data_IF_550086293701
#
_entry.id   IF_550086293701
#
_cell.length_a   1.000
_cell.length_b   1.000
_cell.length_c   1.000
_cell.angle_alpha   90.00
_cell.angle_beta   90.00
_cell.angle_gamma   90.00
#
_symmetry.space_group_name_H-M   'P 1'
#
loop_
_entity.id
_entity.type
_entity.pdbx_description
1 polymer ?
#
# COMPACT_ATOMS: atom_id res chain seq x y z
N UNK A 1 22.72 0.72 -40.72
CA UNK A 1 21.64 1.69 -39.90
C UNK A 1 20.95 1.19 -39.08
N UNK A 2 21.20 0.63 -37.87
CA UNK A 2 20.63 -0.09 -36.94
C UNK A 2 19.20 1.10 -36.16
N UNK A 3 18.10 0.73 -37.11
CA UNK A 3 16.90 0.63 -36.69
C UNK A 3 16.68 0.67 -34.78
N UNK A 4 17.22 2.11 -34.38
CA UNK A 4 17.26 2.67 -33.06
C UNK A 4 15.10 2.14 -32.36
N UNK A 5 14.80 0.43 -32.43
CA UNK A 5 13.89 0.42 -31.76
C UNK A 5 13.02 1.26 -30.97
N UNK A 6 12.15 2.37 -30.64
CA UNK A 6 11.92 3.17 -29.99
C UNK A 6 10.99 2.46 -28.86
N UNK A 7 11.71 2.39 -27.77
CA UNK A 7 10.46 1.33 -26.78
C UNK A 7 9.60 1.88 -26.56
N UNK A 8 8.28 0.89 -26.09
CA UNK A 8 7.00 1.13 -26.03
C UNK A 8 6.89 1.86 -24.56
N UNK A 9 7.49 2.01 -23.90
CA UNK A 9 7.77 2.07 -22.53
C UNK A 9 8.91 3.34 -22.29
N UNK A 10 9.04 3.93 -20.87
CA UNK A 10 10.17 4.17 -20.06
C UNK A 10 10.29 3.93 -19.23
N UNK A 11 11.53 3.62 -18.73
CA UNK A 11 11.91 3.26 -17.56
C UNK A 11 12.60 3.58 -16.49
N UNK A 12 12.14 3.73 -15.22
CA UNK A 12 11.97 3.86 -14.30
C UNK A 12 12.78 3.18 -12.94
N UNK A 13 13.41 3.55 -11.67
CA UNK A 13 13.71 2.63 -10.58
C UNK A 13 12.87 3.17 -9.56
N UNK A 14 12.34 2.78 -8.80
CA UNK A 14 12.04 3.06 -7.54
C UNK A 14 12.43 4.93 -7.21
N UNK A 15 11.77 5.27 -6.56
CA UNK A 15 11.69 7.05 -6.16
C UNK A 15 12.87 7.69 -7.58
N UNK A 16 12.72 6.96 -8.75
CA UNK A 16 13.26 7.71 -10.06
C UNK A 16 12.36 8.89 -10.21
N UNK A 17 13.16 10.15 -10.44
CA UNK A 17 12.21 11.09 -11.60
C UNK A 17 12.45 10.67 -12.89
N UNK A 18 11.16 10.90 -13.18
CA UNK A 18 11.36 10.39 -15.13
C UNK A 18 10.51 11.78 -15.47
N UNK A 19 11.19 12.24 -16.46
CA UNK A 19 10.68 13.20 -17.27
C UNK A 19 9.09 12.95 -18.55
N UNK A 20 8.35 13.74 -18.45
CA UNK A 20 6.96 13.34 -18.97
C UNK A 20 7.42 13.05 -20.57
N UNK A 21 7.86 13.44 -21.50
CA UNK A 21 8.58 13.66 -22.74
C UNK A 21 8.95 12.63 -22.61
N UNK A 22 9.68 11.94 -22.04
CA UNK A 22 10.39 10.38 -22.54
C UNK A 22 9.39 9.48 -22.04
N UNK A 23 7.72 9.73 -21.90
CA UNK A 23 7.48 8.54 -21.44
C UNK A 23 6.23 8.63 -22.88
N UNK A 24 6.62 7.08 -23.73
CA UNK A 24 6.18 7.30 -24.80
C UNK A 24 4.44 7.32 -24.76
N UNK A 25 3.80 8.07 -25.28
CA UNK A 25 2.31 8.34 -25.72
C UNK A 25 2.10 7.13 -27.25
N UNK A 26 1.23 5.89 -26.98
CA UNK A 26 0.85 4.84 -27.59
C UNK A 26 -0.67 5.25 -27.81
N UNK A 27 -1.01 4.65 -29.31
CA UNK A 27 -2.35 4.05 -29.46
C UNK A 27 -2.78 3.53 -28.78
N UNK A 28 -4.03 3.34 -28.29
CA UNK A 28 -4.56 2.53 -27.40
C UNK A 28 -4.21 0.86 -28.01
N UNK A 29 -4.38 0.77 -28.90
CA UNK A 29 -4.41 -0.81 -29.01
C UNK A 29 -2.77 -1.41 -28.76
N UNK A 30 -1.87 -0.77 -28.93
CA UNK A 30 -0.15 -0.46 -28.66
C UNK A 30 -0.07 -0.53 -27.58
N UNK A 31 -0.85 0.41 -26.65
CA UNK A 31 -1.09 0.61 -25.16
C UNK A 31 -1.33 -0.38 -24.36
N UNK A 32 -2.92 -1.41 -24.89
CA UNK A 32 -2.97 -2.68 -24.19
C UNK A 32 -2.73 -3.97 -24.27
N UNK A 33 -1.68 -3.59 -25.53
CA UNK A 33 -0.91 -5.15 -26.24
C UNK A 33 0.74 -5.37 -25.09
N UNK A 34 0.85 -3.53 -25.06
CA UNK A 34 2.42 -4.02 -24.53
C UNK A 34 2.23 -4.01 -23.05
N UNK A 35 1.46 -3.61 -22.17
CA UNK A 35 0.73 -3.85 -21.41
C UNK A 35 0.47 -5.56 -20.82
N UNK A 36 -0.56 -5.96 -21.95
CA UNK A 36 -0.43 -7.50 -21.53
C UNK A 36 0.50 -8.25 -21.83
N UNK A 37 1.91 -7.83 -22.82
CA UNK A 37 3.01 -8.45 -22.96
C UNK A 37 4.18 -8.54 -21.86
N UNK A 38 4.01 -7.04 -20.89
CA UNK A 38 4.87 -6.98 -19.68
C UNK A 38 4.10 -7.79 -18.51
N UNK A 39 2.86 -7.91 -18.36
CA UNK A 39 2.47 -8.87 -17.06
C UNK A 39 2.27 -10.75 -17.63
N UNK A 40 3.14 -10.75 -18.67
CA UNK A 40 2.85 -12.31 -19.03
C UNK A 40 4.16 -12.73 -17.92
N UNK A 41 5.50 -11.83 -17.49
CA UNK A 41 6.43 -12.06 -16.51
C UNK A 41 5.46 -12.33 -15.07
N UNK A 42 6.29 -13.66 -14.29
CA UNK A 42 5.65 -13.52 -13.14
C UNK A 42 6.31 -12.76 -12.32
N UNK A 43 7.18 -11.95 -12.11
CA UNK A 43 7.73 -11.25 -11.47
C UNK A 43 6.77 -9.63 -12.01
N UNK A 44 6.60 -9.21 -12.85
CA UNK A 44 5.52 -8.18 -12.79
C UNK A 44 4.29 -7.82 -12.00
N UNK A 45 4.18 -6.78 -11.70
CA UNK A 45 2.89 -6.33 -11.19
C UNK A 45 2.49 -5.02 -11.77
N UNK A 46 1.28 -4.50 -11.90
CA UNK A 46 0.88 -2.93 -11.76
C UNK A 46 0.85 -2.63 -10.22
N UNK A 47 1.49 -1.23 -10.06
CA UNK A 47 1.76 -0.75 -9.11
C UNK A 47 0.72 0.20 -9.24
N UNK A 48 0.44 1.06 -10.66
CA UNK A 48 -0.51 1.73 -10.44
C UNK A 48 -0.64 1.67 -11.65
N UNK A 49 -2.37 2.19 -12.31
CA UNK A 49 -3.07 2.53 -13.69
C UNK A 49 -4.22 3.88 -13.15
N UNK A 50 -4.18 5.17 -13.79
CA UNK A 50 -4.87 5.97 -13.99
C UNK A 50 -4.81 6.73 -14.81
N UNK A 51 -5.79 8.13 -15.17
CA UNK A 51 -6.26 8.67 -16.12
C UNK A 51 -5.79 10.22 -15.42
N UNK A 52 -5.68 11.47 -16.23
CA UNK A 52 -6.03 12.50 -15.62
C UNK A 52 -6.73 13.59 -16.76
N UNK A 53 -6.95 14.74 -16.92
CA UNK A 53 -6.98 15.72 -17.25
C UNK A 53 -6.42 16.41 -17.89
N UNK A 54 -5.42 16.27 -19.06
CA UNK A 54 -4.77 17.21 -19.71
C UNK A 54 -5.20 17.85 -20.60
N UNK A 55 -5.66 19.31 -20.50
CA UNK A 55 -6.34 20.34 -21.61
C UNK A 55 -7.82 19.88 -21.87
N UNK A 56 -7.87 19.48 -23.35
CA UNK A 56 -8.91 18.57 -23.67
C UNK A 56 -8.28 17.18 -23.89
N UNK A 57 -8.00 16.67 -23.17
CA UNK A 57 -7.65 15.60 -23.61
C UNK A 57 -7.30 14.47 -22.17
N UNK A 58 -7.99 13.35 -21.74
CA UNK A 58 -7.45 12.37 -20.83
C UNK A 58 -6.17 11.57 -21.14
N UNK A 59 -5.30 11.22 -20.28
CA UNK A 59 -3.87 11.14 -20.36
C UNK A 59 -4.09 9.89 -19.31
N UNK A 60 -3.45 8.64 -20.06
CA UNK A 60 -3.46 7.54 -19.04
C UNK A 60 -1.99 7.13 -18.65
N UNK A 61 -1.68 7.03 -17.77
CA UNK A 61 -0.51 6.27 -17.43
C UNK A 61 -0.98 4.77 -16.56
N UNK A 62 0.63 4.18 -17.13
CA UNK A 62 -0.01 2.76 -16.40
C UNK A 62 1.73 2.40 -16.33
N UNK A 63 1.97 2.13 -14.86
CA UNK A 63 3.16 1.58 -14.56
C UNK A 63 3.34 0.33 -13.84
N UNK A 64 3.73 -0.26 -14.50
CA UNK A 64 4.75 -2.24 -14.24
C UNK A 64 5.82 -2.21 -13.99
N UNK A 65 5.99 -2.90 -12.13
CA UNK A 65 6.94 -2.82 -11.88
C UNK A 65 7.67 -4.30 -12.27
N UNK A 66 8.80 -4.58 -12.48
CA UNK A 66 9.25 -6.05 -12.32
C UNK A 66 10.08 -6.05 -10.48
N UNK A 67 9.76 -7.56 -10.46
CA UNK A 67 10.66 -7.45 -9.02
C UNK A 67 11.79 -7.92 -8.84
N UNK A 68 12.21 -8.71 -10.34
CA UNK A 68 13.43 -9.28 -10.51
C UNK A 68 14.30 -8.16 -10.94
N UNK A 69 14.23 -7.22 -11.90
CA UNK A 69 14.93 -6.11 -11.90
C UNK A 69 15.30 -5.11 -11.43
N UNK A 70 14.35 -4.71 -10.62
CA UNK A 70 13.75 -3.82 -9.37
C UNK A 70 13.25 -2.52 -10.53
N UNK A 71 13.06 -2.57 -11.86
CA UNK A 71 12.58 -1.91 -12.88
C UNK A 71 11.06 -1.54 -12.46
N UNK A 72 10.78 -0.22 -13.36
CA UNK A 72 9.00 0.30 -13.39
C UNK A 72 9.36 0.45 -14.50
N UNK A 73 8.58 0.06 -15.38
CA UNK A 73 8.00 0.48 -17.01
C UNK A 73 6.60 1.08 -16.65
N UNK A 74 6.95 2.55 -17.18
CA UNK A 74 5.64 3.56 -17.55
C UNK A 74 5.90 3.42 -19.27
N UNK A 75 4.36 3.60 -18.94
CA UNK A 75 3.58 3.67 -20.71
C UNK A 75 2.62 4.77 -20.25
N UNK A 76 2.42 5.26 -21.51
CA UNK A 76 0.85 6.39 -21.52
C UNK A 76 0.54 6.14 -22.83
N UNK A 77 -1.28 6.39 -22.90
CA UNK A 77 -1.87 6.66 -24.23
C UNK A 77 -2.80 8.10 -23.37
N UNK A 78 -2.93 8.56 -25.13
CA UNK A 78 -3.78 10.12 -25.03
C UNK A 78 -5.08 9.29 -25.90
N UNK A 79 -6.12 10.67 -25.34
CA UNK A 79 -7.36 10.07 -25.90
C UNK A 79 -8.18 11.68 -26.10
N UNK A 80 -8.94 11.93 -26.89
CA UNK A 80 -9.80 13.38 -26.75
C UNK A 80 -10.84 13.01 -25.90
N UNK A 81 -11.20 13.75 -24.83
CA UNK A 81 -12.78 13.75 -24.35
C UNK A 81 -13.72 14.12 -25.12
N UNK A 82 -14.29 13.32 -24.77
CA UNK A 82 -15.64 13.35 -25.79
C UNK A 82 -16.70 13.07 -25.09
N UNK A 83 -18.03 13.53 -24.82
CA UNK A 83 -19.46 13.03 -24.44
C UNK A 83 -19.65 11.72 -24.48
N UNK A 84 -19.17 10.96 -25.32
CA UNK A 84 -19.22 9.29 -25.19
C UNK A 84 -17.41 8.69 -25.49
N UNK A 85 -16.72 8.18 -24.33
CA UNK A 85 -15.55 7.46 -24.39
C UNK A 85 -16.08 6.23 -24.37
N UNK A 86 -15.40 5.57 -24.79
CA UNK A 86 -15.13 3.98 -25.07
C UNK A 86 -14.02 3.33 -25.37
N UNK A 87 -13.80 2.25 -24.40
CA UNK A 87 -12.07 1.33 -24.43
C UNK A 87 -12.55 0.06 -24.10
N UNK A 88 -11.74 -0.54 -24.69
CA UNK A 88 -11.34 -2.39 -24.42
C UNK A 88 -11.18 -2.23 -23.46
N UNK A 89 -11.63 -3.38 -22.29
CA UNK A 89 -10.99 -3.57 -21.13
C UNK A 89 -9.97 -4.22 -21.16
N UNK A 90 -8.97 -4.02 -20.25
CA UNK A 90 -7.41 -4.33 -20.27
C UNK A 90 -7.59 -5.79 -19.19
N UNK A 91 -8.55 -5.42 -18.32
CA UNK A 91 -8.55 -6.53 -17.15
C UNK A 91 -9.47 -7.17 -17.47
N UNK A 92 -10.39 -7.27 -18.95
CA UNK A 92 -10.52 -8.72 -19.19
C UNK A 92 -9.95 -9.79 -19.39
N UNK A 93 -8.41 -9.70 -19.81
CA UNK A 93 -7.23 -10.63 -20.00
C UNK A 93 -6.33 -10.01 -18.38
N UNK A 94 -6.23 -9.31 -17.71
CA UNK A 94 -5.15 -9.42 -16.73
C UNK A 94 -6.77 -8.86 -15.58
N UNK A 95 -7.01 -9.57 -14.72
CA UNK A 95 -8.37 -9.23 -13.44
C UNK A 95 -7.60 -7.97 -12.72
N UNK A 96 -6.59 -7.85 -12.08
CA UNK A 96 -6.15 -7.00 -11.39
C UNK A 96 -6.04 -6.16 -11.79
N UNK A 97 -6.14 -5.41 -12.87
CA UNK A 97 -6.79 -4.34 -13.62
C UNK A 97 -7.84 -3.76 -13.61
N UNK A 98 -9.01 -4.47 -13.17
CA UNK A 98 -10.10 -3.86 -12.81
C UNK A 98 -10.87 -2.93 -12.02
N UNK A 99 -10.42 -2.98 -10.75
CA UNK A 99 -10.40 -1.97 -9.59
C UNK A 99 -9.97 -0.45 -10.32
N UNK A 100 -8.78 -0.07 -10.62
CA UNK A 100 -8.23 0.69 -11.48
C UNK A 100 -9.30 1.36 -13.07
N UNK A 101 -9.80 0.50 -13.85
CA UNK A 101 -10.70 0.48 -14.52
C UNK A 101 -11.91 1.21 -14.32
N UNK A 102 -12.14 0.68 -13.35
CA UNK A 102 -13.75 0.88 -12.38
C UNK A 102 -13.45 2.53 -12.07
N UNK A 103 -12.23 2.73 -11.37
CA UNK A 103 -11.96 4.00 -10.59
C UNK A 103 -11.75 5.22 -12.05
N UNK A 104 -11.09 5.04 -13.52
CA UNK A 104 -11.40 5.84 -14.35
C UNK A 104 -12.85 5.91 -15.01
N UNK A 105 -13.53 4.87 -14.93
CA UNK A 105 -15.18 4.70 -15.35
C UNK A 105 -15.33 5.74 -14.38
N UNK A 106 -15.95 6.02 -13.17
CA UNK A 106 -16.31 6.38 -12.72
C UNK A 106 -15.55 7.78 -12.39
N UNK A 107 -14.53 8.35 -12.37
CA UNK A 107 -14.39 9.43 -12.41
C UNK A 107 -14.26 10.48 -13.47
N UNK A 108 -14.36 9.93 -14.55
CA UNK A 108 -14.28 10.54 -16.26
C UNK A 108 -15.28 9.86 -17.10
N UNK A 109 -16.20 9.21 -16.77
CA UNK A 109 -17.03 8.59 -17.62
C UNK A 109 -16.84 7.73 -18.70
N UNK A 110 -15.54 6.96 -18.79
CA UNK A 110 -14.73 6.13 -19.61
C UNK A 110 -15.76 4.71 -19.56
N UNK A 111 -16.17 4.72 -20.41
CA UNK A 111 -16.83 2.95 -20.52
C UNK A 111 -15.84 2.02 -21.39
N UNK A 112 -15.79 1.00 -20.17
CA UNK A 112 -14.69 0.14 -20.43
C UNK A 112 -15.64 -1.23 -21.09
N UNK A 113 -15.20 -1.47 -22.60
CA UNK A 113 -16.41 -2.72 -22.99
C UNK A 113 -15.31 -4.13 -22.66
N UNK A 114 -16.45 -5.17 -22.43
CA UNK A 114 -15.99 -6.31 -21.71
C UNK A 114 -15.24 -5.90 -20.23
N UNK A 115 -15.65 -5.21 -19.70
CA UNK A 115 -14.75 -5.33 -18.41
C UNK A 115 -15.37 -6.24 -17.55
N UNK A 116 -14.60 -7.23 -16.75
CA UNK A 116 -14.96 -8.47 -15.79
C UNK A 116 -15.98 -8.05 -14.85
N UNK A 117 -15.91 -6.75 -14.19
CA UNK A 117 -16.89 -5.73 -12.81
C UNK A 117 -16.60 -4.70 -13.20
N UNK A 118 -17.76 -3.89 -13.74
CA UNK A 118 -18.16 -2.88 -13.56
C UNK A 118 -18.92 -1.70 -12.84
N UNK A 119 -18.93 -2.35 -11.25
CA UNK A 119 -19.50 -1.39 -10.27
C UNK A 119 -18.39 -0.29 -9.67
N UNK A 120 -19.01 0.61 -9.17
CA UNK A 120 -18.67 1.60 -8.60
C UNK A 120 -17.72 1.42 -7.16
N UNK A 121 -16.76 2.54 -7.30
CA UNK A 121 -15.75 1.62 -6.29
C UNK A 121 -15.59 3.11 -5.26
N UNK A 122 -15.73 4.57 -5.26
CA UNK A 122 -15.40 5.38 -4.61
C UNK A 122 -16.35 6.63 -4.27
N UNK A 123 -17.65 6.73 -5.42
CA UNK A 123 -18.20 7.83 -5.35
C UNK A 123 -17.30 9.25 -5.14
N UNK A 124 -16.84 8.90 -5.80
CA UNK A 124 -15.69 10.26 -5.82
C UNK A 124 -16.59 11.41 -5.66
N UNK A 125 -16.66 12.90 -5.27
CA UNK A 125 -17.47 13.65 -5.25
C UNK A 125 -17.30 14.77 -6.56
N UNK A 126 -16.35 14.48 -7.35
CA UNK A 126 -16.18 15.33 -8.94
C UNK A 126 -16.33 13.93 -9.55
N UNK A 127 -17.09 12.42 -9.59
CA UNK A 127 -17.35 11.83 -10.67
C UNK A 127 -18.09 12.22 -11.82
N UNK A 128 -17.84 11.45 -12.74
CA UNK A 128 -18.64 11.82 -14.12
C UNK A 128 -19.98 11.69 -13.59
N UNK A 129 -20.68 10.80 -13.82
CA UNK A 129 -22.14 10.02 -13.12
C UNK A 129 -22.22 11.02 -11.86
N UNK A 130 -23.46 11.53 -11.40
CA UNK A 130 -23.97 12.26 -10.15
C UNK A 130 -24.69 11.34 -9.46
N UNK A 131 -25.82 10.74 -10.54
CA UNK A 131 -26.87 9.84 -10.00
C UNK A 131 -26.12 8.74 -9.42
N UNK A 132 -25.39 7.97 -9.52
CA UNK A 132 -24.42 7.36 -8.93
C UNK A 132 -24.13 7.68 -7.31
N UNK A 133 -25.16 6.98 -6.31
CA UNK A 133 -25.04 7.33 -4.83
C UNK A 133 -24.61 6.20 -4.33
N UNK A 134 -24.09 6.22 -3.15
CA UNK A 134 -23.60 4.77 -2.87
C UNK A 134 -25.19 4.04 -2.24
N UNK A 135 -26.10 4.60 -1.72
CA UNK A 135 -27.69 3.86 -1.62
C UNK A 135 -27.91 3.18 -2.90
N UNK A 136 -27.76 3.50 -3.65
CA UNK A 136 -28.20 2.83 -4.81
C UNK A 136 -27.11 1.87 -5.22
N UNK A 137 -26.62 1.26 -5.13
CA UNK A 137 -25.12 0.06 -5.02
C UNK A 137 -25.72 -0.64 -6.26
N UNK A 138 -25.69 -1.70 -7.14
CA UNK A 138 -26.13 -2.38 -8.11
C UNK A 138 -25.65 -3.75 -7.51
N UNK A 139 -26.27 -4.09 -6.68
CA UNK A 139 -25.66 -5.51 -5.88
C UNK A 139 -26.23 -6.74 -6.66
N UNK A 140 -25.32 -7.56 -6.14
CA UNK A 140 -25.94 -9.03 -7.10
C UNK A 140 -27.38 -8.98 -6.28
N UNK A 141 -27.89 -10.23 -7.00
CA UNK A 141 -29.39 -10.56 -6.56
C UNK A 141 -29.58 -11.85 -7.22
N UNK A 142 -30.38 -12.73 -6.34
CA UNK A 142 -30.71 -14.54 -6.87
C UNK A 142 -32.28 -14.18 -5.99
N UNK A 143 -32.72 -15.17 -7.24
CA UNK A 143 -34.09 -15.08 -7.02
C UNK A 143 -34.16 -16.66 -6.21
N UNK A 144 -35.48 -17.30 -5.34
CA UNK A 144 -35.60 -18.26 -4.78
C UNK A 144 -36.13 -18.17 -3.44
N UNK A 145 -37.30 -18.76 -3.11
CA UNK A 145 -37.98 -18.85 -1.95
C UNK A 145 -37.25 -19.05 -0.54
N UNK A 146 -36.23 -19.58 -0.55
CA UNK A 146 -35.36 -20.01 0.57
C UNK A 146 -34.51 -18.96 0.63
N UNK A 147 -33.68 -17.90 -0.24
CA UNK A 147 -33.03 -17.61 -0.59
C UNK A 147 -33.37 -15.97 0.51
N UNK A 148 -32.23 -15.38 1.44
CA UNK A 148 -32.19 -14.07 2.18
C UNK A 148 -30.81 -13.83 1.91
N UNK A 149 -31.20 -12.41 1.97
CA UNK A 149 -29.83 -11.37 2.59
C UNK A 149 -29.63 -10.83 3.61
N UNK A 150 -28.13 -11.10 3.99
CA UNK A 150 -27.85 -10.92 5.29
C UNK A 150 -26.55 -8.89 4.87
N UNK A 151 -26.97 -8.14 5.54
CA UNK A 151 -26.27 -6.77 5.49
C UNK A 151 -25.12 -6.75 6.62
N UNK A 152 -24.26 -6.56 6.58
CA UNK A 152 -22.95 -6.50 7.45
C UNK A 152 -22.49 -5.35 7.62
N UNK A 153 -22.44 -3.93 8.21
CA UNK A 153 -22.16 -2.74 8.24
C UNK A 153 -22.92 -2.14 7.59
N UNK A 154 -22.82 -0.58 6.85
CA UNK A 154 -21.29 -0.45 6.99
C UNK A 154 -20.79 0.06 8.23
N UNK A 155 -21.47 0.21 9.37
CA UNK A 155 -21.09 0.71 10.77
C UNK A 155 -20.38 -0.39 11.78
N UNK A 156 -19.44 -0.91 12.49
CA UNK A 156 -19.01 -2.12 13.02
C UNK A 156 -18.96 -1.57 14.41
N UNK A 157 -20.02 -0.94 14.88
CA UNK A 157 -20.08 -0.46 16.43
C UNK A 157 -18.39 0.07 16.80
N UNK A 158 -18.28 0.92 15.72
CA UNK A 158 -16.63 1.69 15.66
C UNK A 158 -15.32 1.07 15.99
N UNK A 159 -15.82 -0.05 15.79
CA UNK A 159 -13.99 -0.91 16.20
C UNK A 159 -13.15 -1.19 14.80
N UNK A 160 -13.93 -1.23 13.68
CA UNK A 160 -13.44 -1.55 12.38
C UNK A 160 -13.72 -0.27 11.53
N UNK A 161 -13.13 0.35 10.71
CA UNK A 161 -13.56 1.23 9.50
C UNK A 161 -14.61 0.76 8.74
N UNK A 162 -15.26 1.65 8.40
CA UNK A 162 -16.63 1.78 7.56
C UNK A 162 -16.79 0.86 6.57
N UNK A 163 -17.92 -0.29 6.32
CA UNK A 163 -17.56 -1.10 5.00
C UNK A 163 -18.85 -1.87 4.94
N UNK A 164 -19.72 -2.40 4.04
CA UNK A 164 -20.57 -3.45 3.84
C UNK A 164 -20.77 -4.46 3.21
N UNK A 165 -20.96 -5.29 4.19
CA UNK A 165 -20.82 -6.82 3.40
C UNK A 165 -21.74 -7.03 2.89
N UNK A 166 -22.41 -7.89 1.91
CA UNK A 166 -23.92 -8.20 1.22
C UNK A 166 -23.13 -9.65 1.11
N UNK A 167 -24.02 -10.53 1.97
CA UNK A 167 -24.23 -12.25 1.89
C UNK A 167 -25.67 -12.39 1.75
N UNK A 168 -25.43 -13.17 0.39
CA UNK A 168 -26.81 -14.16 -0.02
C UNK A 168 -26.65 -15.17 0.31
N UNK A 169 -27.87 -15.93 1.18
CA UNK A 169 -27.56 -17.27 2.08
C UNK A 169 -28.78 -17.83 1.68
N UNK A 170 -28.58 -19.54 2.07
CA UNK A 170 -29.87 -20.14 1.96
C UNK A 170 -29.51 -20.82 3.23
N UNK A 171 -30.49 -20.32 4.12
CA UNK A 171 -30.04 -20.81 5.19
C UNK A 171 -29.07 -20.59 6.36
N UNK A 172 -27.98 -21.37 6.88
CA UNK A 172 -26.71 -21.06 7.29
C UNK A 172 -25.50 -20.96 6.25
N UNK A 173 -25.84 -21.45 4.72
CA UNK A 173 -25.10 -21.66 3.85
C UNK A 173 -24.97 -20.16 3.54
N UNK A 174 -23.47 -19.76 3.03
CA UNK A 174 -22.99 -18.27 2.14
C UNK A 174 -23.83 -18.79 1.01
N UNK A 175 -23.81 -18.98 -0.01
CA UNK A 175 -23.66 -18.76 -1.66
C UNK A 175 -23.38 -17.48 -2.09
N UNK A 176 -23.43 -16.78 -1.93
CA UNK A 176 -22.18 -15.13 -2.31
C UNK A 176 -22.32 -13.84 -1.31
N UNK A 177 -20.91 -13.38 -1.36
CA UNK A 177 -20.30 -12.47 -0.81
C UNK A 177 -19.85 -10.95 -1.71
N UNK A 178 -20.70 -10.51 -1.57
CA UNK A 178 -19.82 -8.86 -1.65
C UNK A 178 -20.16 -7.96 -0.87
N UNK A 179 -18.84 -7.43 -1.54
CA UNK A 179 -18.22 -6.05 -0.63
C UNK A 179 -18.59 -5.14 -1.38
N UNK A 180 -19.53 -3.89 -0.77
CA UNK A 180 -19.64 -2.82 -1.24
C UNK A 180 -18.69 -1.70 -0.63
N UNK A 181 -17.31 -1.33 -1.27
CA UNK A 181 -16.69 0.18 -1.35
C UNK A 181 -17.11 1.26 -1.43
N UNK A 182 -16.32 2.07 -1.08
CA UNK A 182 -16.44 3.79 -1.38
C UNK A 182 -16.56 4.11 0.33
N UNK A 183 -17.33 3.48 1.39
CA UNK A 183 -17.62 3.93 2.15
C UNK A 183 -16.23 5.11 3.75
N UNK A 184 -14.99 4.51 2.84
CA UNK A 184 -14.25 5.18 3.34
C UNK A 184 -13.70 6.40 2.63
N UNK A 185 -14.03 6.88 1.66
CA UNK A 185 -13.19 7.52 0.53
C UNK A 185 -13.59 9.36 1.08
N UNK A 186 -12.32 9.28 1.22
CA UNK A 186 -12.47 10.72 1.94
C UNK A 186 -11.54 12.08 0.93
N UNK A 187 -11.04 11.36 -0.07
CA UNK A 187 -10.95 12.58 -1.52
C UNK A 187 -9.81 13.30 -1.41
N UNK A 188 -8.52 11.85 -0.90
CA UNK A 188 -7.02 12.86 -0.17
C UNK A 188 -6.65 12.65 -1.49
N UNK A 189 -6.11 11.89 -2.52
CA UNK A 189 -5.44 12.40 -4.26
C UNK A 189 -5.91 13.86 -4.54
N UNK A 190 -7.09 14.53 -4.53
CA UNK A 190 -7.69 15.46 -4.72
C UNK A 190 -7.07 17.01 -3.31
N UNK A 191 -7.27 16.14 -2.27
CA UNK A 191 -6.82 16.82 -0.87
C UNK A 191 -5.26 17.58 -1.12
N UNK A 192 -4.26 16.00 -1.88
CA UNK A 192 -3.34 16.95 -1.97
C UNK A 192 -2.56 17.71 -3.11
N UNK A 193 -3.74 17.73 -3.83
CA UNK A 193 -3.60 19.34 -4.83
C UNK A 193 -3.84 20.44 -4.36
N UNK A 194 -5.03 20.38 -3.46
CA UNK A 194 -5.50 21.27 -3.30
C UNK A 194 -4.82 22.19 -1.59
N UNK A 195 -3.70 21.45 -1.13
CA UNK A 195 -3.12 22.14 -0.07
C UNK A 195 -2.13 22.73 -0.31
N UNK A 196 -1.63 23.68 0.21
CA UNK A 196 -0.52 24.76 -0.57
C UNK A 196 0.97 24.21 0.38
N UNK A 197 1.05 23.79 1.12
CA UNK A 197 2.25 23.36 1.77
C UNK A 197 2.68 21.86 1.83
N UNK A 198 3.99 21.39 2.16
CA UNK A 198 4.17 20.07 2.43
C UNK A 198 3.88 19.72 3.50
N UNK A 199 4.01 20.63 4.76
CA UNK A 199 4.00 20.43 6.16
C UNK A 199 2.39 19.73 6.18
N UNK A 200 1.27 20.68 5.52
CA UNK A 200 -0.14 20.34 5.29
C UNK A 200 -0.49 18.80 4.62
N UNK A 201 0.45 18.61 3.35
CA UNK A 201 0.53 17.26 2.40
C UNK A 201 1.25 15.65 3.63
N UNK A 202 2.26 16.45 4.26
CA UNK A 202 2.47 15.19 4.91
C UNK A 202 1.54 14.85 6.10
N UNK A 203 0.86 15.85 6.57
CA UNK A 203 -0.29 15.62 7.71
C UNK A 203 -1.67 14.51 6.95
N UNK A 204 -1.68 14.55 5.67
CA UNK A 204 -2.20 13.82 5.23
C UNK A 204 -1.73 13.16 4.76
N UNK A 205 -0.58 12.60 4.39
CA UNK A 205 -0.27 10.93 4.33
C UNK A 205 -0.31 10.55 5.59
N UNK A 206 0.23 10.87 6.92
CA UNK A 206 -0.24 10.75 7.95
C UNK A 206 -1.45 10.26 8.26
N UNK A 207 -2.42 10.88 7.59
CA UNK A 207 -4.15 10.30 7.93
C UNK A 207 -4.58 9.43 6.73
N UNK A 208 -4.11 8.74 5.80
CA UNK A 208 -4.50 8.00 4.78
C UNK A 208 -4.92 6.84 5.42
N UNK A 209 -3.85 5.85 5.53
CA UNK A 209 -4.48 4.67 6.80
C UNK A 209 -4.00 5.03 8.66
N UNK A 210 -4.67 4.89 9.50
CA UNK A 210 -4.59 5.23 10.85
C UNK A 210 -3.42 4.66 11.19
N UNK A 211 -3.04 3.05 10.97
CA UNK A 211 -1.90 2.20 11.25
C UNK A 211 -1.16 2.42 10.38
N UNK A 212 -1.01 2.76 9.50
CA UNK A 212 -0.20 2.99 8.54
C UNK A 212 0.56 4.38 8.77
N UNK A 213 0.99 5.17 9.49
CA UNK A 213 1.25 6.76 9.15
C UNK A 213 3.09 6.76 9.17
N UNK A 214 3.73 6.56 9.80
CA UNK A 214 5.13 6.17 9.03
C UNK A 214 4.69 5.62 7.60
N UNK A 215 4.63 4.84 7.00
CA UNK A 215 4.55 4.30 5.73
C UNK A 215 4.28 4.93 4.77
N UNK A 216 3.09 5.51 4.88
CA UNK A 216 2.30 6.43 4.17
C UNK A 216 3.11 7.95 4.34
N UNK A 217 3.60 8.22 5.34
CA UNK A 217 4.38 9.45 5.39
C UNK A 217 6.42 9.49 4.71
N UNK A 218 6.35 8.31 4.98
CA UNK A 218 7.97 7.89 4.30
C UNK A 218 7.68 7.69 3.03
N UNK A 219 6.67 7.29 2.01
CA UNK A 219 6.44 6.89 0.60
C UNK A 219 6.29 8.89 -0.02
N UNK A 220 5.35 9.55 0.98
CA UNK A 220 5.15 11.04 0.55
C UNK A 220 6.21 11.93 0.53
N UNK A 221 7.50 11.47 1.97
CA UNK A 221 8.63 11.90 2.05
C UNK A 221 10.03 12.08 0.84
N UNK A 222 9.44 10.56 0.31
CA UNK A 222 10.68 9.82 -0.31
C UNK A 222 10.46 10.21 -2.01
N UNK A 223 8.76 10.31 -2.48
CA UNK A 223 8.55 11.08 -3.43
C UNK A 223 8.84 12.90 -3.66
N UNK A 224 8.84 13.18 -2.56
CA UNK A 224 9.21 15.13 -2.61
C UNK A 224 10.96 15.20 -2.77
N UNK A 225 11.30 14.19 -1.73
CA UNK A 225 12.81 14.32 -1.93
C UNK A 225 13.56 13.92 -3.19
N UNK A 226 12.84 13.00 -4.00
CA UNK A 226 13.25 12.80 -5.44
C UNK A 226 13.08 13.82 -6.10
N UNK A 227 11.40 14.55 -6.42
CA UNK A 227 11.15 15.36 -7.11
C UNK A 227 12.31 16.39 -6.99
N UNK A 228 12.69 17.01 -5.88
CA UNK A 228 13.27 18.23 -5.20
C UNK A 228 14.51 18.28 -4.72
N UNK A 229 15.18 16.79 -5.48
CA UNK A 229 16.65 16.40 -5.58
C UNK A 229 17.29 16.26 -4.46
N UNK A 230 15.94 16.47 -2.96
CA UNK A 230 17.11 16.47 -1.62
C UNK A 230 17.44 15.53 -1.02
N UNK A 231 18.94 15.44 -1.05
CA UNK A 231 20.04 14.22 -0.58
C UNK A 231 18.79 13.83 1.07
N UNK A 232 19.29 12.59 1.05
CA UNK A 232 18.63 12.08 2.52
C UNK A 232 19.79 11.58 2.75
N UNK A 233 20.23 11.75 3.91
CA UNK A 233 21.68 11.02 4.59
C UNK A 233 21.60 9.71 5.45
N UNK A 234 22.66 8.81 5.24
CA UNK A 234 22.23 7.38 5.26
C UNK A 234 21.87 7.22 6.84
N UNK A 235 21.71 7.98 7.97
CA UNK A 235 21.27 8.16 9.48
C UNK A 235 19.97 8.52 9.50
N UNK A 236 19.38 9.44 8.48
CA UNK A 236 17.62 9.64 8.46
C UNK A 236 17.27 8.19 8.07
N UNK A 237 17.96 7.95 6.48
CA UNK A 237 17.46 6.65 6.25
C UNK A 237 17.31 5.37 7.10
N UNK A 238 17.94 5.29 8.19
CA UNK A 238 18.31 4.38 9.16
C UNK A 238 17.15 4.93 10.45
N UNK A 239 17.56 6.34 10.49
CA UNK A 239 15.70 6.53 11.60
C UNK A 239 14.63 5.88 11.24
N UNK A 240 14.07 6.51 9.83
CA UNK A 240 12.94 6.31 9.15
C UNK A 240 12.52 4.46 9.28
N UNK A 241 13.48 3.73 9.19
CA UNK A 241 13.24 2.53 9.05
C UNK A 241 13.21 1.55 9.91
N UNK A 242 13.81 2.40 11.25
CA UNK A 242 13.51 2.03 12.69
C UNK A 242 12.12 2.25 12.76
N UNK A 243 11.72 3.62 12.99
CA UNK A 243 10.38 3.75 12.64
C UNK A 243 9.42 2.89 12.01
N UNK A 244 9.68 2.81 11.10
CA UNK A 244 8.73 2.12 10.11
C UNK A 244 8.63 0.39 10.37
N UNK A 245 10.06 -0.03 10.98
CA UNK A 245 9.36 -1.72 11.78
C UNK A 245 9.36 -2.02 12.91
N UNK A 246 9.25 -0.83 13.80
CA UNK A 246 8.09 -0.24 14.44
C UNK A 246 6.97 -0.45 14.53
N UNK A 247 6.38 0.41 13.52
CA UNK A 247 5.03 0.36 13.49
C UNK A 247 4.52 -0.61 13.09
N UNK A 248 5.41 -2.14 12.15
CA UNK A 248 5.07 -3.14 11.53
C UNK A 248 5.07 -4.05 12.73
N UNK A 249 5.84 -4.22 14.13
CA UNK A 249 5.60 -4.63 15.17
C UNK A 249 4.56 -4.57 15.71
N UNK A 250 4.19 -3.38 16.40
CA UNK A 250 2.94 -2.84 17.05
C UNK A 250 1.59 -3.63 15.75
N UNK A 251 1.79 -3.60 14.76
CA UNK A 251 0.42 -3.74 13.99
C UNK A 251 -0.08 -5.19 13.58
N UNK A 252 1.14 -5.74 13.30
CA UNK A 252 1.68 -7.35 13.76
C UNK A 252 1.41 -7.71 14.63
N UNK A 253 1.74 -7.89 15.88
CA UNK A 253 1.15 -8.33 17.45
C UNK A 253 -0.06 -7.47 17.69
N UNK A 254 -0.81 -6.53 16.79
CA UNK A 254 -2.00 -6.40 17.70
C UNK A 254 -2.90 -7.32 16.94
N UNK A 255 -2.85 -7.56 15.49
CA UNK A 255 -3.28 -8.52 14.63
C UNK A 255 -3.72 -9.40 15.45
N UNK A 256 -2.10 -10.29 15.74
CA UNK A 256 -2.58 -11.56 16.49
C UNK A 256 -3.31 -11.95 17.85
N UNK A 257 -2.94 -10.44 18.34
CA UNK A 257 -4.37 -10.05 19.49
C UNK A 257 -5.64 -10.30 19.10
N UNK A 258 -6.37 -9.67 17.95
CA UNK A 258 -7.26 -9.71 17.51
C UNK A 258 -8.07 -10.90 16.57
N UNK A 259 -7.04 -11.63 15.94
CA UNK A 259 -7.04 -13.24 15.81
C UNK A 259 -7.34 -13.90 16.86
N UNK A 260 -6.95 -13.74 18.01
CA UNK A 260 -6.99 -14.59 19.11
C UNK A 260 -8.52 -14.55 19.97
N UNK A 261 -8.96 -13.22 19.65
CA UNK A 261 -10.56 -13.31 19.92
C UNK A 261 -11.31 -13.72 19.00
N UNK A 262 -10.87 -13.65 17.97
CA UNK A 262 -11.84 -14.80 17.21
C UNK A 262 -11.68 -15.58 17.42
N UNK A 263 -10.56 -16.48 17.80
CA UNK A 263 -10.68 -18.24 18.41
C UNK A 263 -11.30 -18.12 19.45
N UNK A 264 -11.25 -17.29 20.25
CA UNK A 264 -11.61 -17.46 21.71
C UNK A 264 -10.48 -18.17 22.58
N UNK A 265 -9.54 -17.91 22.23
CA UNK A 265 -7.95 -17.58 22.90
C UNK A 265 -7.88 -17.08 23.63
N UNK A 266 -8.61 -16.44 24.68
CA UNK A 266 -8.16 -14.86 25.55
C UNK A 266 -7.05 -14.54 26.56
N UNK A 267 -6.32 -15.94 26.46
CA UNK A 267 -5.11 -15.83 27.27
C UNK A 267 -3.90 -15.29 25.90
N UNK A 268 -3.75 -15.76 25.24
CA UNK A 268 -2.80 -15.11 23.88
C UNK A 268 -3.49 -13.87 23.55
N UNK A 269 -4.85 -13.40 23.57
CA UNK A 269 -5.55 -11.94 23.06
C UNK A 269 -4.80 -10.84 24.21
N UNK A 270 -4.37 -11.70 25.05
CA UNK A 270 -4.75 -10.57 26.39
C UNK A 270 -3.19 -10.49 26.34
N UNK A 271 -2.46 -10.83 26.26
CA UNK A 271 -0.65 -11.37 26.07
C UNK A 271 -0.23 -10.61 24.83
N UNK A 272 -1.00 -10.48 23.37
CA UNK A 272 -0.27 -9.86 22.65
C UNK A 272 -1.10 -8.71 22.69
N UNK A 273 -1.85 -8.20 23.23
CA UNK A 273 -2.62 -6.98 23.12
C UNK A 273 -1.66 -6.22 24.14
N UNK A 274 -1.55 -6.44 25.73
CA UNK A 274 -0.57 -6.08 26.49
C UNK A 274 0.72 -5.57 25.47
N UNK A 275 1.44 -6.88 24.83
CA UNK A 275 2.59 -6.48 24.43
C UNK A 275 3.00 -5.27 23.01
N UNK A 276 1.38 -5.30 22.55
CA UNK A 276 1.38 -3.85 21.74
C UNK A 276 1.86 -2.58 22.34
N UNK A 277 1.28 -2.17 23.57
CA UNK A 277 1.11 -1.09 24.13
C UNK A 277 2.78 -0.53 24.47
N UNK A 278 3.57 -1.26 25.02
CA UNK A 278 5.07 -0.69 25.21
C UNK A 278 5.44 -0.47 23.90
N UNK A 279 5.68 -0.89 22.66
CA UNK A 279 5.79 -0.30 21.46
C UNK A 279 5.02 0.93 20.87
N UNK A 280 4.05 1.53 20.97
CA UNK A 280 3.17 2.45 21.00
C UNK A 280 3.70 3.55 21.84
N UNK A 281 3.77 3.14 22.90
CA UNK A 281 4.52 4.46 23.64
C UNK A 281 5.51 4.53 23.93
N UNK A 282 6.33 3.44 23.04
CA UNK A 282 7.87 3.78 22.89
C UNK A 282 7.99 5.05 21.79
N UNK A 283 6.74 4.84 20.62
CA UNK A 283 7.22 5.30 19.39
C UNK A 283 6.21 7.62 19.57
N UNK A 284 5.53 6.97 20.71
CA UNK A 284 5.15 8.30 21.60
C UNK A 284 6.24 8.93 22.50
N UNK A 285 6.89 8.39 23.41
CA UNK A 285 8.41 8.57 23.68
C UNK A 285 8.98 9.30 22.30
N UNK A 286 9.28 8.78 21.44
CA UNK A 286 10.17 9.17 20.60
C UNK A 286 9.69 10.86 20.10
N UNK A 287 8.51 10.88 19.55
CA UNK A 287 7.66 11.73 18.90
C UNK A 287 6.53 12.14 19.02
N UNK A 288 6.22 11.75 19.81
CA UNK A 288 5.01 12.50 20.90
C UNK A 288 3.45 12.34 20.66
N UNK A 289 3.69 11.11 19.62
CA UNK A 289 2.73 10.06 19.38
C UNK A 289 2.65 8.70 18.88
N UNK A 290 1.45 8.17 19.04
CA UNK A 290 2.13 6.27 19.13
C UNK A 290 1.46 6.08 17.60
N UNK A 291 1.74 6.81 16.59
CA UNK A 291 1.45 6.12 15.70
C UNK A 291 2.40 6.34 14.54
N UNK A 292 3.54 7.20 15.18
CA UNK A 292 4.84 7.95 14.28
C UNK A 292 4.06 9.45 13.69
N UNK A 293 3.36 10.13 13.62
CA UNK A 293 3.01 11.26 13.46
C UNK A 293 3.45 12.49 13.56
N UNK A 294 4.30 12.69 12.95
CA UNK A 294 5.04 14.01 12.82
C UNK A 294 6.88 13.47 12.66
N UNK A 295 6.86 12.47 13.21
CA UNK A 295 8.74 12.19 12.79
C UNK A 295 8.71 12.29 11.42
N UNK A 296 8.13 11.67 10.45
CA UNK A 296 8.83 11.57 9.36
C UNK A 296 8.40 12.81 8.42
N UNK A 297 9.48 13.90 8.08
CA UNK A 297 9.31 14.69 7.43
C UNK A 297 10.46 14.86 5.96
N UNK A 298 9.78 15.81 4.98
CA UNK A 298 10.78 15.61 3.90
C UNK A 298 12.06 16.55 4.31
N UNK A 299 13.24 15.68 3.61
CA UNK A 299 14.49 15.83 4.16
C UNK A 299 14.83 16.22 5.47
N UNK A 300 14.33 15.79 6.35
CA UNK A 300 15.03 15.62 7.51
C UNK A 300 13.95 14.89 8.90
N UNK A 301 13.95 15.23 10.08
CA UNK A 301 13.03 15.26 11.03
C UNK A 301 13.25 16.27 12.55
N UNK A 302 12.29 16.31 13.01
CA UNK A 302 12.48 17.11 14.29
C UNK A 302 13.10 16.42 15.85
N UNK A 303 12.65 15.25 15.43
CA UNK A 303 12.84 14.12 16.94
C UNK A 303 13.97 13.40 16.27
N UNK A 304 14.98 13.36 16.37
CA UNK A 304 16.08 12.25 15.73
C UNK A 304 16.28 11.35 17.17
N UNK A 305 16.69 10.50 16.71
CA UNK A 305 17.01 8.69 17.22
C UNK A 305 18.42 8.66 17.96
N UNK A 306 17.91 9.20 19.61
CA UNK A 306 19.03 9.64 20.27
C UNK A 306 19.58 8.50 20.96
N UNK A 307 20.98 8.49 21.36
CA UNK A 307 21.41 7.25 22.56
C UNK A 307 20.26 6.61 23.74
N UNK A 308 19.67 7.63 24.00
CA UNK A 308 18.66 7.11 25.25
C UNK A 308 17.53 6.92 24.63
N UNK A 309 16.98 7.19 23.50
CA UNK A 309 16.18 6.27 23.23
C UNK A 309 16.40 5.25 22.83
N UNK A 310 17.66 4.47 21.75
CA UNK A 310 18.05 3.33 22.05
C UNK A 310 18.35 2.62 22.64
N UNK A 311 19.29 3.15 24.33
CA UNK A 311 18.73 2.14 25.06
C UNK A 311 17.42 1.70 25.73
N UNK A 312 16.77 2.75 25.28
CA UNK A 312 14.82 2.79 26.34
C UNK A 312 14.49 1.47 24.54
N UNK A 313 14.90 1.87 23.95
CA UNK A 313 14.61 0.83 22.39
C UNK A 313 14.80 -0.94 22.78
N UNK A 314 16.37 -0.81 23.42
CA UNK A 314 17.31 -1.67 23.61
C UNK A 314 16.36 -2.97 24.74
N UNK A 315 16.09 -2.28 25.64
CA UNK A 315 15.05 -2.53 26.52
C UNK A 315 13.62 -3.28 26.45
N UNK A 316 12.78 -2.47 25.81
CA UNK A 316 11.94 -2.84 25.37
C UNK A 316 11.43 -4.05 24.53
N UNK A 317 12.30 -4.27 23.68
CA UNK A 317 12.88 -5.09 22.48
C UNK A 317 13.23 -6.41 23.32
N UNK A 318 14.06 -6.39 24.16
CA UNK A 318 14.28 -7.54 25.31
C UNK A 318 13.00 -8.15 25.76
N UNK A 319 12.23 -7.25 26.76
CA UNK A 319 11.00 -7.79 27.32
C UNK A 319 9.77 -8.13 26.48
N UNK A 320 10.06 -7.61 25.71
CA UNK A 320 8.65 -7.76 24.67
C UNK A 320 9.32 -9.37 24.12
N UNK A 321 10.63 -9.93 23.97
CA UNK A 321 10.66 -10.87 23.03
C UNK A 321 10.35 -12.18 24.31
N UNK A 322 10.97 -11.88 25.37
CA UNK A 322 11.03 -13.04 26.59
C UNK A 322 9.15 -12.78 27.04
N UNK A 323 8.56 -12.20 26.63
CA UNK A 323 7.02 -12.80 26.23
C UNK A 323 6.56 -12.90 25.11
N UNK A 324 6.88 -12.46 24.61
CA UNK A 324 6.03 -12.66 22.72
C UNK A 324 6.48 -14.39 22.60
N UNK A 325 7.69 -14.59 22.76
CA UNK A 325 8.26 -15.97 22.53
C UNK A 325 7.32 -17.11 22.84
N UNK A 326 7.47 -17.37 24.03
CA UNK A 326 7.01 -18.66 25.05
C UNK A 326 5.30 -18.45 24.47
N UNK A 327 4.81 -17.39 24.11
CA UNK A 327 3.55 -16.99 23.92
C UNK A 327 3.00 -17.47 22.39
N UNK A 328 3.59 -16.96 21.71
CA UNK A 328 3.79 -17.31 20.20
C UNK A 328 3.78 -19.36 19.93
N UNK A 329 4.83 -19.40 20.42
CA UNK A 329 5.38 -20.86 20.74
C UNK A 329 3.78 -21.63 21.13
N UNK A 330 3.31 -21.55 22.53
CA UNK A 330 1.99 -22.07 23.12
C UNK A 330 1.24 -21.67 22.03
N UNK A 331 0.83 -20.54 21.44
CA UNK A 331 -0.63 -20.56 20.37
C UNK A 331 -0.38 -21.12 19.51
N UNK A 332 0.91 -21.30 18.84
CA UNK A 332 1.18 -22.29 17.46
C UNK A 332 1.37 -24.10 17.72
N UNK A 333 1.59 -24.24 19.22
CA UNK A 333 1.42 -25.58 19.43
C UNK A 333 0.23 -26.40 19.93
N UNK A 334 -0.97 -25.16 20.13
CA UNK A 334 -2.23 -25.76 20.46
C UNK A 334 -3.08 -26.42 20.05
N UNK A 335 -3.51 -27.58 20.46
CA UNK A 335 -4.31 -28.44 18.97
C UNK A 335 -5.50 -27.59 18.79
N UNK A 336 -6.35 -27.22 19.29
CA UNK A 336 -7.53 -26.19 19.57
C UNK A 336 -7.86 -24.58 18.74
N UNK A 337 -6.39 -24.25 18.81
CA UNK A 337 -6.39 -22.81 17.81
C UNK A 337 -5.89 -23.32 16.58
N UNK A 338 -4.73 -24.50 16.26
CA UNK A 338 -4.58 -24.87 14.80
C UNK A 338 -5.71 -26.09 14.27
N UNK A 339 -6.52 -26.28 14.43
CA UNK A 339 -7.63 -26.81 14.21
C UNK A 339 -8.79 -26.09 13.76
N UNK A 340 -8.47 -24.60 14.23
CA UNK A 340 -9.28 -22.87 13.51
C UNK A 340 -8.92 -22.51 12.86
N UNK A 341 -7.80 -22.86 12.59
CA UNK A 341 -6.75 -21.42 11.47
C UNK A 341 -6.31 -22.37 10.33
N UNK A 342 -5.74 -23.82 10.64
CA UNK A 342 -5.33 -24.43 9.35
C UNK A 342 -6.37 -25.04 8.68
N UNK A 343 -6.28 -24.68 7.04
CA UNK A 343 -7.04 -25.15 5.97
C UNK A 343 -8.31 -24.08 6.32
N UNK A 344 -8.18 -22.85 6.77
CA UNK A 344 -9.31 -22.14 6.73
C UNK A 344 -9.20 -21.02 6.41
N UNK A 345 -9.94 -20.86 5.55
CA UNK A 345 -9.88 -19.52 4.65
C UNK A 345 -8.68 -19.89 3.21
N UNK A 346 -8.69 -20.91 2.90
CA UNK A 346 -7.43 -21.54 1.63
C UNK A 346 -7.74 -19.99 0.83
N UNK A 347 -6.37 -19.90 -0.12
CA UNK A 347 -6.44 -19.14 -1.16
C UNK A 347 -5.15 -19.67 -1.84
N UNK A 348 -4.62 -19.94 -3.09
CA UNK A 348 -3.41 -20.21 -4.50
C UNK A 348 -3.23 -19.10 -4.82
N UNK A 349 -1.82 -19.63 -4.62
CA UNK A 349 -1.06 -18.60 -5.53
C UNK A 349 -1.31 -17.90 -6.95
N UNK A 350 -2.36 -18.93 -7.33
CA UNK A 350 -2.77 -18.02 -8.80
C UNK A 350 -3.84 -17.42 -8.37
N UNK A 351 -4.81 -17.40 -7.40
CA UNK A 351 -5.57 -16.74 -7.01
C UNK A 351 -5.06 -15.43 -6.41
N UNK A 352 -4.17 -15.22 -5.63
CA UNK A 352 -3.58 -13.56 -5.01
C UNK A 352 -2.61 -13.50 -6.53
N UNK A 353 -1.93 -13.85 -7.44
CA UNK A 353 -1.71 -13.39 -8.34
C UNK A 353 -2.81 -12.97 -9.30
N UNK A 354 -3.80 -13.68 -9.51
CA UNK A 354 -4.77 -13.08 -10.37
C UNK A 354 -5.73 -11.65 -9.58
N UNK A 355 -5.40 -11.44 -8.39
CA UNK A 355 -6.10 -10.33 -8.10
C UNK A 355 -5.55 -9.05 -7.85
N UNK A 356 -4.12 -9.41 -7.85
CA UNK A 356 -2.71 -8.32 -7.58
C UNK A 356 -2.83 -7.91 -6.93
N UNK A 357 -2.63 -9.24 -5.81
CA UNK A 357 -2.42 -9.35 -4.37
C UNK A 357 -0.82 -8.90 -3.95
N UNK A 358 -0.74 -7.81 -2.95
CA UNK A 358 0.65 -7.30 -2.64
C UNK A 358 0.73 -7.93 -1.19
N UNK A 359 2.21 -7.78 -0.14
CA UNK A 359 2.75 -7.47 0.26
C UNK A 359 2.64 -8.91 1.32
N UNK A 360 1.74 -9.32 2.36
CA UNK A 360 1.88 -10.64 3.44
C UNK A 360 0.74 -11.80 2.87
N UNK A 361 -0.62 -10.80 2.42
CA UNK A 361 -1.23 -11.31 1.45
C UNK A 361 -0.09 -12.44 0.52
N UNK A 362 -0.26 -11.77 -0.02
CA UNK A 362 0.53 -12.59 -1.43
C UNK A 362 1.52 -13.32 -0.93
N UNK A 363 2.22 -13.29 0.25
CA UNK A 363 3.54 -13.85 0.67
C UNK A 363 3.21 -15.65 1.75
N UNK A 364 1.75 -15.28 2.05
CA UNK A 364 0.90 -16.34 2.86
C UNK A 364 0.81 -17.42 2.11
N UNK A 365 0.43 -17.25 0.37
CA UNK A 365 0.38 -18.00 -0.44
C UNK A 365 1.48 -18.38 -1.76
N UNK A 366 2.66 -18.02 -1.51
CA UNK A 366 3.47 -18.28 -1.89
C UNK A 366 4.51 -17.45 -3.23
N UNK A 367 3.59 -15.91 -3.23
CA UNK A 367 4.26 -14.77 -4.11
C UNK A 367 5.23 -14.13 -3.28
N UNK A 368 6.04 -14.45 -3.30
CA UNK A 368 7.63 -13.83 -3.01
C UNK A 368 7.56 -12.49 -3.24
N UNK A 369 6.48 -11.69 -2.92
CA UNK A 369 6.60 -10.02 -3.25
C UNK A 369 7.10 -9.34 -1.96
N UNK A 370 8.09 -8.52 -2.28
CA UNK A 370 8.37 -7.98 -0.86
C UNK A 370 8.91 -6.31 -1.22
N UNK A 371 8.59 -5.05 -1.26
CA UNK A 371 9.27 -3.73 -1.87
C UNK A 371 10.41 -3.58 -1.29
N UNK A 372 11.03 -4.28 0.06
CA UNK A 372 12.17 -4.11 0.92
C UNK A 372 13.36 -4.75 -0.04
N UNK A 373 13.17 -5.69 -0.57
CA UNK A 373 13.67 -6.73 -1.27
C UNK A 373 13.75 -6.02 -2.79
N UNK A 374 12.87 -6.32 -3.58
CA UNK A 374 12.30 -6.25 -5.15
C UNK A 374 13.10 -4.40 -5.72
N UNK A 375 12.41 -3.59 -4.85
CA UNK A 375 12.61 -2.24 -5.23
C UNK A 375 12.87 -1.27 -3.94
N UNK A 376 14.23 -1.71 -3.37
CA UNK A 376 14.29 -1.23 -2.39
C UNK A 376 14.86 0.47 -2.15
N UNK A 377 14.23 0.66 -0.67
CA UNK A 377 14.27 2.50 -0.25
C UNK A 377 14.82 2.41 0.99
N UNK A 378 15.22 3.47 1.51
CA UNK A 378 15.68 3.91 2.21
C UNK A 378 16.95 3.35 3.10
N UNK A 379 16.77 2.41 4.36
CA UNK A 379 18.32 1.55 4.73
C UNK A 379 18.37 0.54 3.99
N UNK A 380 16.85 0.06 3.35
CA UNK A 380 17.10 -1.47 2.61
C UNK A 380 17.87 -1.53 1.56
N UNK A 381 18.27 -0.29 0.47
CA UNK A 381 19.33 -0.18 -0.40
C UNK A 381 20.72 -0.38 0.10
N UNK A 382 21.08 -0.24 1.51
CA UNK A 382 22.57 -0.43 1.60
C UNK A 382 22.64 -2.18 2.69
N UNK A 383 21.39 -1.83 3.22
CA UNK A 383 21.14 -3.30 4.79
C UNK A 383 20.20 -3.98 4.13
N UNK A 384 20.17 -4.66 2.46
CA UNK A 384 18.84 -5.64 2.44
C UNK A 384 18.84 -6.37 3.41
N UNK A 385 17.29 -7.18 3.41
CA UNK A 385 16.34 -7.82 3.95
C UNK A 385 15.83 -9.06 3.70
N UNK A 386 15.64 -10.31 4.21
CA UNK A 386 14.94 -11.33 3.27
C UNK A 386 13.64 -11.56 3.58
N UNK A 387 13.23 -11.88 2.46
CA UNK A 387 11.46 -12.35 2.21
C UNK A 387 11.05 -13.40 2.82
N UNK A 388 10.46 -13.62 3.67
CA UNK A 388 9.72 -14.88 4.31
C UNK A 388 8.69 -15.17 3.15
N UNK A 389 8.00 -16.31 2.75
CA UNK A 389 6.98 -17.07 2.27
C UNK A 389 6.63 -18.11 2.90
N UNK A 390 5.41 -18.68 2.53
CA UNK A 390 4.90 -19.11 3.25
C UNK A 390 3.89 -20.22 2.26
N UNK A 391 3.73 -21.26 1.82
CA UNK A 391 2.48 -21.96 0.38
C UNK A 391 1.34 -22.33 0.84
N UNK A 392 0.96 -22.16 2.40
CA UNK A 392 -0.33 -22.43 2.84
C UNK A 392 -1.68 -21.97 2.45
N UNK A 393 -1.51 -20.79 2.55
CA UNK A 393 -2.45 -19.47 1.91
C UNK A 393 -3.80 -19.62 2.79
N UNK A 394 -3.68 -19.82 4.60
CA UNK A 394 -4.55 -20.05 5.21
C UNK A 394 -4.20 -18.90 6.37
N UNK A 395 -5.07 -19.43 7.38
CA UNK A 395 -5.25 -18.21 7.89
C UNK A 395 -4.37 -18.78 9.23
N UNK A 396 -3.77 -19.28 9.45
CA UNK A 396 -2.50 -20.02 9.92
C UNK A 396 -0.90 -19.32 8.88
N UNK A 397 -0.61 -19.54 7.82
CA UNK A 397 0.01 -18.57 7.02
C UNK A 397 -0.16 -17.33 7.08
N UNK A 398 -1.42 -17.07 7.68
CA UNK A 398 -1.59 -15.34 7.62
C UNK A 398 -0.80 -14.83 9.16
N UNK A 399 -1.37 -15.87 9.97
CA UNK A 399 -0.77 -15.76 11.27
C UNK A 399 0.99 -16.07 11.23
N UNK A 400 1.18 -16.85 11.03
CA UNK A 400 2.62 -17.39 11.13
C UNK A 400 3.82 -16.57 10.76
N UNK A 401 3.46 -16.21 9.10
CA UNK A 401 4.44 -14.40 8.65
C UNK A 401 4.36 -13.59 9.68
N UNK A 402 3.20 -13.27 10.40
CA UNK A 402 2.81 -11.92 11.30
C UNK A 402 4.07 -12.35 12.43
N UNK A 403 3.98 -13.62 12.76
CA UNK A 403 4.95 -14.16 14.00
C UNK A 403 6.83 -14.00 13.22
N UNK A 404 6.81 -14.59 12.06
CA UNK A 404 7.96 -14.71 11.39
C UNK A 404 8.45 -13.07 11.56
N UNK A 405 7.61 -11.91 10.62
CA UNK A 405 7.56 -10.29 10.74
C UNK A 405 8.56 -9.77 11.78
N UNK A 406 7.51 -10.26 12.46
CA UNK A 406 8.09 -9.71 13.72
C UNK A 406 9.13 -9.46 14.17
N UNK A 407 9.56 -11.42 14.57
CA UNK A 407 11.05 -11.67 14.50
C UNK A 407 12.45 -10.91 14.03
N UNK A 408 11.65 -10.92 13.27
CA UNK A 408 12.82 -9.96 11.54
C UNK A 408 12.91 -8.45 11.68
N UNK A 409 11.90 -8.24 11.79
CA UNK A 409 12.03 -6.66 12.46
C UNK A 409 12.46 -6.19 13.49
N UNK A 410 12.11 -7.01 14.78
CA UNK A 410 13.27 -6.97 16.05
C UNK A 410 15.16 -7.24 15.80
N UNK A 411 15.28 -7.81 14.90
CA UNK A 411 16.49 -8.33 15.02
C UNK A 411 16.94 -7.36 13.72
N UNK A 412 16.17 -7.17 12.85
CA UNK A 412 17.07 -5.87 12.07
C UNK A 412 16.70 -4.21 12.57
N UNK A 413 16.02 -4.27 13.74
CA UNK A 413 16.27 -3.10 14.54
C UNK A 413 17.46 -3.07 15.04
N UNK A 414 17.81 -4.48 16.07
CA UNK A 414 19.30 -4.00 16.67
C UNK A 414 20.36 -4.02 15.42
N UNK A 415 20.28 -4.34 14.69
CA UNK A 415 21.61 -4.46 13.64
C UNK A 415 21.59 -2.49 12.86
N UNK A 416 20.63 -2.41 12.36
CA UNK A 416 20.61 -1.04 12.06
C UNK A 416 20.45 0.21 13.45
N UNK A 417 20.32 -0.25 14.87
CA UNK A 417 20.98 0.71 15.58
C UNK A 417 22.07 0.19 16.14
N UNK A 418 22.92 -0.66 15.89
CA UNK A 418 24.44 -0.98 16.20
C UNK A 418 24.96 -0.05 15.04
N UNK A 419 24.63 -0.10 13.36
CA UNK A 419 25.14 0.84 12.40
C UNK A 419 25.01 2.01 12.82
N UNK A 420 23.89 2.79 13.70
CA UNK A 420 23.29 4.02 13.59
C UNK A 420 24.40 5.07 14.62
N UNK A 421 25.25 3.98 15.62
CA UNK A 421 25.73 4.07 16.71
C UNK A 421 27.33 4.51 16.19
N UNK A 422 27.59 3.97 14.79
CA UNK A 422 28.44 4.41 14.01
C UNK A 422 28.53 5.50 13.46
N UNK A 423 28.00 6.24 13.34
CA UNK A 423 27.77 7.13 12.57
C UNK A 423 27.66 8.41 12.65
N UNK A 424 28.96 9.15 12.43
CA UNK A 424 29.47 10.62 12.89
C UNK A 424 28.17 11.70 12.48
N UNK A 425 27.12 11.75 11.81
CA UNK A 425 26.51 12.73 11.52
C UNK A 425 24.88 12.92 12.48
N UNK A 426 24.95 14.29 11.86
CA UNK A 426 23.51 14.86 12.85
C UNK A 426 22.04 14.76 11.61
N UNK A 427 21.30 14.08 12.49
CA UNK A 427 20.01 14.07 11.68
C UNK A 427 20.00 15.02 11.32
N UNK A 428 19.08 15.39 9.59
CA UNK A 428 19.00 16.88 9.05
C UNK A 428 17.75 16.86 9.71
N UNK A 429 17.70 18.48 9.94
CA UNK A 429 15.97 19.27 10.06
C UNK A 429 15.44 19.47 8.59
N UNK A 430 14.04 19.29 8.83
CA UNK A 430 13.27 19.10 7.58
C UNK A 430 13.75 20.19 6.57
N UNK A 431 13.39 20.01 5.82
CA UNK A 431 13.68 21.05 4.64
C UNK A 431 12.44 22.09 4.51
N UNK A 432 12.59 23.58 4.24
CA UNK A 432 11.73 24.71 4.37
C UNK A 432 10.94 24.76 2.76
N UNK A 433 9.64 24.86 3.43
CA UNK A 433 8.97 24.97 2.17
C UNK A 433 9.64 25.81 1.02
N UNK A 434 10.16 26.75 1.10
CA UNK A 434 11.08 27.93 0.20
C UNK A 434 11.92 27.35 -0.67
N UNK A 435 12.40 26.19 -0.26
CA UNK A 435 13.81 25.44 -0.43
C UNK A 435 13.44 24.00 -1.57
N UNK A 436 11.85 24.15 -1.59
CA UNK A 436 11.20 22.92 -2.22
C UNK A 436 10.86 23.17 -3.46
N UNK A 437 12.18 23.61 -4.71
CA UNK A 437 11.22 23.23 -6.24
C UNK A 437 11.51 21.67 -6.26
N UNK A 438 10.39 21.24 -6.83
CA UNK A 438 10.06 20.46 -7.59
C UNK A 438 10.32 20.61 -9.32
N UNK A 439 10.91 19.15 -9.79
CA UNK A 439 11.58 19.00 -11.26
C UNK A 439 10.21 19.24 -12.18
N UNK A 440 10.03 20.22 -12.95
CA UNK A 440 9.19 20.15 -13.57
C UNK A 440 8.49 19.29 -15.06
N UNK A 441 7.94 19.11 -15.06
CA UNK A 441 7.00 18.00 -16.26
C UNK A 441 7.65 16.73 -16.25
N UNK A 442 7.13 16.59 -14.74
CA UNK A 442 8.40 15.38 -14.30
C UNK A 442 7.03 13.91 -13.84
N UNK A 443 7.24 12.78 -13.34
CA UNK A 443 6.43 11.69 -12.90
C UNK A 443 7.39 10.98 -11.78
N UNK A 444 7.34 11.23 -10.72
CA UNK A 444 8.02 10.33 -9.77
C UNK A 444 6.83 9.28 -8.89
N UNK A 445 7.39 7.81 -8.80
CA UNK A 445 6.40 6.66 -8.04
C UNK A 445 7.66 6.43 -6.66
N UNK A 446 6.86 6.56 -5.75
CA UNK A 446 7.61 6.08 -4.63
C UNK A 446 7.09 5.23 -4.19
N UNK A 447 7.50 4.23 -3.31
CA UNK A 447 6.83 2.66 -3.32
C UNK A 447 7.44 1.91 -1.91
N UNK A 448 7.47 1.83 -0.97
CA UNK A 448 6.96 1.44 0.50
C UNK A 448 6.29 0.13 0.77
N UNK A 449 7.50 -0.82 1.68
CA UNK A 449 6.50 -1.66 1.94
C UNK A 449 6.10 -1.70 3.56
N UNK A 450 4.69 -1.03 3.50
CA UNK A 450 4.12 -1.21 4.80
C UNK A 450 3.77 -2.86 5.40
N UNK A 451 3.53 -2.75 6.84
CA UNK A 451 3.18 -3.94 7.51
C UNK A 451 2.06 -4.53 6.79
N UNK A 452 0.90 -4.14 5.97
CA UNK A 452 0.25 -4.62 5.15
C UNK A 452 0.72 -5.13 3.37
N UNK A 453 1.77 -4.10 3.26
CA UNK A 453 2.37 -4.72 1.82
C UNK A 453 2.65 -3.52 1.30
N UNK A 454 2.67 -3.33 -0.37
CA UNK A 454 3.07 -2.18 -1.15
C UNK A 454 2.62 -1.21 -0.89
N UNK A 455 2.67 -0.03 -0.54
CA UNK A 455 2.50 1.15 -0.80
C UNK A 455 2.99 2.03 -1.90
N UNK A 456 2.00 2.89 -2.81
CA UNK A 456 2.64 3.62 -3.51
C UNK A 456 1.74 4.56 -3.35
N UNK A 457 2.57 5.70 -3.67
CA UNK A 457 2.58 6.91 -4.13
C UNK A 457 3.17 7.45 -4.95
N UNK A 458 2.75 8.64 -6.47
CA UNK A 458 2.68 8.46 -7.62
C UNK A 458 1.99 10.05 -7.60
N UNK A 459 3.28 10.82 -8.11
CA UNK A 459 2.76 12.50 -8.43
C UNK A 459 3.24 13.03 -9.85
N UNK A 460 2.30 13.64 -10.65
CA UNK A 460 2.62 14.41 -11.77
C UNK A 460 3.11 15.67 -11.65
N UNK A 461 3.98 16.70 -11.95
CA UNK A 461 4.42 17.98 -11.88
C UNK A 461 3.92 18.74 -13.46
N UNK A 462 3.27 19.73 -13.25
CA UNK A 462 3.37 20.75 -14.35
C UNK A 462 5.19 21.83 -14.80
N UNK A 463 4.63 22.53 -15.85
CA UNK A 463 5.91 23.04 -16.17
C UNK A 463 6.67 24.05 -15.10
N UNK A 464 6.35 24.61 -14.19
CA UNK A 464 6.18 25.26 -13.00
C UNK A 464 6.96 24.36 -11.74
N UNK A 465 6.54 23.19 -11.73
CA UNK A 465 7.41 21.99 -10.91
C UNK A 465 5.98 22.28 -9.68
N UNK A 466 4.54 22.26 -10.08
CA UNK A 466 3.79 22.24 -9.29
C UNK A 466 2.79 20.96 -9.73
N UNK A 467 2.44 20.23 -8.48
CA UNK A 467 1.64 18.93 -9.06
C UNK A 467 -0.09 19.16 -8.78
N UNK A 468 0.17 18.63 -10.14
CA UNK A 468 -1.16 18.67 -11.06
C UNK A 468 -2.17 17.21 -11.10
N UNK A 469 -1.18 16.28 -10.52
CA UNK A 469 -1.87 14.65 -10.16
C UNK A 469 -1.18 14.41 -9.40
N UNK A 470 -2.07 13.53 -8.07
CA UNK A 470 -1.33 12.73 -7.07
C UNK A 470 -2.31 11.26 -7.17
N UNK A 471 -1.49 10.18 -7.04
CA UNK A 471 -2.63 8.77 -6.49
C UNK A 471 -1.61 8.39 -5.71
N UNK A 472 -2.39 7.63 -4.98
CA UNK A 472 -1.92 6.98 -4.36
C UNK A 472 -2.94 5.55 -4.10
N UNK A 473 -1.81 4.11 -3.70
CA UNK A 473 -2.31 2.95 -3.57
C UNK A 473 -1.75 2.56 -2.44
N UNK A 474 -3.03 2.11 -1.64
CA UNK A 474 -2.96 1.81 0.04
C UNK A 474 -2.86 -0.04 -0.44
N UNK A 475 -2.01 -1.24 0.48
CA UNK A 475 -2.03 -2.08 0.38
C UNK A 475 -3.41 -3.11 0.35
N UNK A 476 -4.59 -2.52 1.24
CA UNK A 476 -5.46 -3.12 1.29
C UNK A 476 -6.96 -2.91 0.68
N UNK A 477 -6.66 -2.30 -1.04
CA UNK A 477 -7.22 -2.07 -2.20
C UNK A 477 -7.29 -3.18 -3.17
N UNK A 478 -6.33 -4.00 -2.71
CA UNK A 478 -6.61 -5.20 -3.94
C UNK A 478 -7.07 -6.62 -3.06
#
# INVERSE_FOLDING_TARGET
MESTATLAFAVTKNQGTLPLKDIPVLPYGSFQTEILQLMKEPSAHCINYYAYRLGESLKFICCIADDKTGDINVLSHEMPVKEKMQLTSIAREIYALHIYEREIAENFGVEFVYSPWAKPVRYAFNRANKENVINTYPFYKIQGDELHEVGVGPIHAGVIEPGHFRFLCNGETVLHLEIQLGWQHRGIEQLYLSKPSILQRTVLSESIAGDTAVGHASAFAALQESLGSVAVSERLDIERTIALELERIAMHVGDLGNLNIGLAYQLASSVFGTLRTPVINYTQTWCGNRFGKGLIRVGGTHYPFTEELSGKLTKLLDNFEERFDPMAEHMFGLPSVLMRIENIGKVTEKQMRLIGAVGMAARMAGVARDIRQSHPFAAYKKYPVTTETLEAGDVWARAMLRKMEIKRSITYIRDLMAIHKKLNQQTPVPVKESESRLAPNALCISMVEGWRGEIDHCAITDNKGQIVHYKVKDPSVH
#
